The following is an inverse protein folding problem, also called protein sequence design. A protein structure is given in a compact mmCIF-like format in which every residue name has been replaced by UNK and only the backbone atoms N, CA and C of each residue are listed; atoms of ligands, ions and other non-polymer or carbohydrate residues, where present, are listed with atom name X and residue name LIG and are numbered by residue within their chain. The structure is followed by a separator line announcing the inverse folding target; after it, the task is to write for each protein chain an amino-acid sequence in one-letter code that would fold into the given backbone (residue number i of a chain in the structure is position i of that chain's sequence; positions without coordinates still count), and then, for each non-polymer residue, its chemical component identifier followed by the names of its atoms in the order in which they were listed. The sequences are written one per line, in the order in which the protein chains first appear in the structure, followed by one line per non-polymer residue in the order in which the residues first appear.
data_IF_599752439452
#
_entry.id   IF_599752439452
#
_cell.length_a   1.000
_cell.length_b   1.000
_cell.length_c   1.000
_cell.angle_alpha   90.00
_cell.angle_beta   90.00
_cell.angle_gamma   90.00
#
_symmetry.space_group_name_H-M   'P 1'
#
loop_
_entity.id
_entity.type
_entity.pdbx_description
1 polymer ?
#
# COMPACT_ATOMS: atom_id res chain seq x y z
N UNK A 1 0.57 13.99 6.98
CA UNK A 1 0.88 12.58 7.36
C UNK A 1 1.23 12.03 5.87
N UNK A 2 2.35 10.92 6.11
CA UNK A 2 2.77 10.69 5.11
C UNK A 2 2.76 8.83 5.29
N UNK A 3 2.65 8.50 3.50
CA UNK A 3 2.51 7.01 3.55
C UNK A 3 3.78 5.98 3.94
N UNK A 4 3.76 4.98 4.62
CA UNK A 4 4.53 4.94 5.77
C UNK A 4 5.46 3.13 4.15
N UNK A 5 6.58 3.68 4.17
CA UNK A 5 6.89 2.69 3.52
C UNK A 5 7.71 1.68 3.63
N UNK A 6 7.46 1.13 5.29
CA UNK A 6 7.65 -0.03 5.90
C UNK A 6 6.19 -0.71 6.60
N UNK A 7 5.53 -0.30 5.96
CA UNK A 7 4.25 -0.45 6.16
C UNK A 7 3.89 -2.59 5.76
N UNK A 8 3.03 -3.06 6.45
CA UNK A 8 2.14 -4.11 5.98
C UNK A 8 1.30 -3.88 4.66
N UNK A 9 0.40 -3.34 4.47
CA UNK A 9 0.34 -2.50 2.96
C UNK A 9 1.35 -2.78 1.98
N UNK A 10 2.64 -1.70 2.37
CA UNK A 10 3.59 -1.56 1.51
C UNK A 10 4.04 -3.07 0.52
N UNK A 11 4.44 -3.82 1.49
CA UNK A 11 5.13 -5.48 1.44
C UNK A 11 4.21 -6.15 1.44
N UNK A 12 2.69 -6.31 2.04
CA UNK A 12 2.11 -7.80 1.90
C UNK A 12 1.47 -7.24 0.67
N UNK A 13 0.46 -6.28 1.25
CA UNK A 13 -0.73 -5.97 0.36
C UNK A 13 -0.20 -5.45 -1.42
N UNK A 14 0.85 -4.37 -1.56
CA UNK A 14 1.15 -3.81 -2.77
C UNK A 14 2.02 -4.60 -3.45
N UNK A 15 3.32 -5.03 -2.51
CA UNK A 15 4.69 -5.51 -3.41
C UNK A 15 4.39 -7.25 -4.04
N UNK A 16 3.76 -7.95 -2.89
CA UNK A 16 3.38 -8.91 -2.82
C UNK A 16 1.69 -9.61 -3.64
N UNK A 17 0.79 -8.96 -2.69
CA UNK A 17 -0.83 -9.66 -3.20
C UNK A 17 -1.41 -8.86 -4.52
N UNK A 18 -0.88 -7.44 -4.48
CA UNK A 18 -1.87 -6.55 -6.02
C UNK A 18 -0.84 -7.28 -7.09
N UNK A 19 0.47 -7.53 -7.06
CA UNK A 19 1.19 -7.63 -8.11
C UNK A 19 1.11 -9.05 -8.70
N UNK A 20 1.09 -10.24 -7.61
CA UNK A 20 0.76 -11.49 -7.76
C UNK A 20 -0.80 -11.70 -8.38
N UNK A 21 -2.10 -10.76 -7.62
CA UNK A 21 -2.96 -10.94 -8.26
C UNK A 21 -3.20 -10.01 -9.81
N UNK A 22 -2.56 -9.37 -10.21
CA UNK A 22 -2.23 -8.52 -11.42
C UNK A 22 -1.88 -9.88 -13.02
N UNK A 23 -0.69 -10.59 -11.80
CA UNK A 23 -0.55 -11.37 -12.62
C UNK A 23 -1.20 -12.61 -13.25
N UNK A 24 -1.74 -13.00 -12.52
CA UNK A 24 -3.03 -14.13 -12.08
C UNK A 24 -4.03 -13.28 -12.73
N UNK A 25 -4.77 -12.65 -12.90
CA UNK A 25 -5.71 -12.34 -13.51
C UNK A 25 -5.19 -11.61 -15.21
N UNK A 26 -4.09 -11.57 -15.58
CA UNK A 26 -3.48 -11.51 -16.73
C UNK A 26 -3.61 -12.63 -17.09
N UNK A 27 -3.08 -13.60 -16.98
CA UNK A 27 -3.25 -15.43 -17.40
C UNK A 27 -4.76 -15.46 -17.21
N UNK A 28 -5.58 -14.68 -16.70
CA UNK A 28 -6.98 -15.89 -16.32
C UNK A 28 -7.85 -14.69 -15.87
N UNK A 29 -8.65 -14.03 -17.03
CA UNK A 29 -9.48 -12.72 -17.18
C UNK A 29 -10.56 -12.64 -16.35
N UNK A 30 -11.22 -14.36 -16.11
CA UNK A 30 -12.28 -14.40 -15.32
C UNK A 30 -12.50 -13.83 -14.19
N UNK A 31 -10.91 -14.10 -13.69
CA UNK A 31 -10.60 -14.00 -12.24
C UNK A 31 -11.19 -12.25 -11.42
N UNK A 32 -11.44 -11.35 -12.32
CA UNK A 32 -11.83 -9.70 -12.52
C UNK A 32 -12.87 -9.69 -11.45
N UNK A 33 -14.34 -10.54 -11.67
CA UNK A 33 -15.08 -10.45 -11.08
C UNK A 33 -15.04 -11.24 -9.33
N UNK A 34 -14.14 -12.41 -9.44
CA UNK A 34 -13.76 -12.95 -8.06
C UNK A 34 -12.53 -11.92 -7.11
N UNK A 35 -12.01 -11.02 -7.56
CA UNK A 35 -11.17 -10.11 -7.31
C UNK A 35 -11.97 -9.19 -6.86
N UNK A 36 -12.66 -8.87 -7.72
CA UNK A 36 -13.34 -7.41 -7.55
C UNK A 36 -14.32 -7.81 -6.11
N UNK A 37 -14.83 -8.43 -5.97
CA UNK A 37 -15.50 -9.19 -4.91
C UNK A 37 -14.76 -9.63 -4.05
N UNK A 38 -13.88 -10.01 -3.55
CA UNK A 38 -13.01 -10.24 -2.16
C UNK A 38 -12.12 -9.01 -1.73
N UNK A 39 -11.78 -8.55 -2.78
CA UNK A 39 -10.95 -7.05 -2.45
C UNK A 39 -12.05 -5.45 -2.12
N UNK A 40 -13.16 -5.72 -2.57
CA UNK A 40 -13.86 -4.38 -2.60
C UNK A 40 -13.35 -3.55 -3.70
N UNK A 41 -12.40 -3.85 -4.56
CA UNK A 41 -11.67 -2.68 -5.59
C UNK A 41 -12.89 -2.81 -6.68
N UNK A 42 -13.44 -1.79 -7.32
CA UNK A 42 -13.98 -1.81 -8.65
C UNK A 42 -13.27 -2.73 -10.01
N UNK A 43 -14.06 -2.97 -10.48
CA UNK A 43 -13.93 -3.91 -11.90
C UNK A 43 -12.77 -2.99 -13.34
N UNK A 44 -13.62 -1.80 -12.97
CA UNK A 44 -13.01 -0.53 -13.53
C UNK A 44 -11.82 -0.21 -13.38
N UNK A 45 -11.21 -0.42 -12.41
CA UNK A 45 -9.64 0.06 -11.64
C UNK A 45 -9.03 -1.51 -12.08
N UNK A 46 -9.18 -2.49 -11.67
CA UNK A 46 -8.78 -3.65 -11.98
C UNK A 46 -8.36 -3.67 -13.51
N UNK A 47 -9.55 -3.57 -14.52
CA UNK A 47 -9.34 -3.60 -15.80
C UNK A 47 -8.10 -2.52 -16.13
N UNK A 48 -7.96 -1.65 -15.70
CA UNK A 48 -7.29 -0.31 -15.63
C UNK A 48 -5.74 -0.28 -15.67
N UNK A 49 -5.69 -1.79 -14.64
CA UNK A 49 -4.45 -1.73 -14.28
C UNK A 49 -3.87 -2.72 -15.05
N UNK A 50 -4.76 -3.53 -14.97
CA UNK A 50 -4.32 -4.73 -16.84
C UNK A 50 -3.86 -4.31 -17.72
N UNK A 51 -4.45 -2.97 -18.33
CA UNK A 51 -4.16 -2.66 -19.43
C UNK A 51 -2.75 -1.89 -19.50
N UNK A 52 -2.97 -1.36 -18.27
CA UNK A 52 -1.43 -0.36 -18.15
C UNK A 52 -0.26 -1.83 -18.30
N UNK A 53 -0.70 -2.88 -17.58
CA UNK A 53 0.58 -3.88 -17.36
C UNK A 53 0.61 -4.42 -18.97
N UNK A 54 -0.48 -4.60 -19.61
CA UNK A 54 -0.41 -5.23 -21.26
C UNK A 54 0.23 -4.38 -21.99
N UNK A 55 0.27 -3.08 -21.77
CA UNK A 55 1.16 -1.72 -22.43
C UNK A 55 2.09 -1.58 -22.28
N UNK A 56 2.35 -1.63 -20.63
CA UNK A 56 3.98 -1.74 -20.18
C UNK A 56 4.88 -2.95 -19.57
N UNK A 57 4.44 -3.97 -19.94
CA UNK A 57 5.09 -5.18 -19.65
C UNK A 57 4.93 -5.47 -17.80
N UNK A 58 6.01 -6.22 -17.46
CA UNK A 58 6.58 -5.83 -16.19
C UNK A 58 7.29 -4.62 -15.11
N UNK A 59 7.60 -3.33 -16.55
CA UNK A 59 7.46 -2.42 -15.69
C UNK A 59 7.15 -1.25 -15.13
N UNK A 60 5.66 -1.99 -15.70
CA UNK A 60 4.35 -1.29 -14.52
C UNK A 60 4.63 -2.02 -13.08
N UNK A 61 4.89 -3.03 -12.71
CA UNK A 61 4.83 -3.63 -11.80
C UNK A 61 6.35 -3.14 -10.73
N UNK A 62 6.98 -3.02 -11.26
CA UNK A 62 8.40 -1.97 -10.80
C UNK A 62 7.86 -1.01 -9.46
N UNK A 63 7.69 -1.39 -8.20
CA UNK A 63 7.82 -0.88 -7.10
C UNK A 63 7.88 0.82 -7.42
N UNK A 64 8.67 1.40 -7.68
CA UNK A 64 9.45 2.55 -7.63
C UNK A 64 8.31 3.66 -8.81
N UNK A 65 7.09 2.62 -9.09
CA UNK A 65 5.87 3.51 -9.86
C UNK A 65 4.86 2.80 -9.77
N UNK A 66 4.71 1.42 -9.15
CA UNK A 66 3.47 0.54 -8.96
C UNK A 66 2.85 0.87 -7.28
N UNK A 67 3.67 1.61 -6.70
CA UNK A 67 3.26 1.99 -5.08
C UNK A 67 2.40 3.07 -5.36
N UNK A 68 2.60 4.02 -6.00
CA UNK A 68 1.50 5.12 -6.78
C UNK A 68 0.60 4.81 -7.15
N UNK A 69 0.23 4.21 -8.15
CA UNK A 69 -0.68 3.49 -9.37
C UNK A 69 -1.53 2.18 -8.12
N UNK A 70 -0.94 1.66 -6.76
CA UNK A 70 -2.10 0.86 -6.46
C UNK A 70 -2.51 1.54 -5.09
N UNK A 71 -2.06 3.09 -4.60
CA UNK A 71 -2.45 3.66 -3.72
C UNK A 71 -3.65 4.62 -4.15
N UNK A 72 -3.79 5.15 -5.53
CA UNK A 72 -4.64 6.22 -5.24
C UNK A 72 -5.04 6.26 -6.37
N UNK A 73 -4.36 5.14 -7.66
CA UNK A 73 -5.28 4.54 -8.64
C UNK A 73 -4.76 4.48 -10.03
N UNK A 74 -4.80 3.87 -11.14
CA UNK A 74 -3.78 3.11 -11.87
C UNK A 74 -3.13 4.12 -13.12
N UNK A 75 -3.65 5.69 -12.71
CA UNK A 75 -2.74 6.93 -13.64
C UNK A 75 -2.22 7.51 -12.64
N UNK A 76 -2.49 7.33 -11.28
CA UNK A 76 -1.58 7.96 -10.40
C UNK A 76 0.26 7.67 -10.70
N UNK A 77 0.33 9.15 -10.59
CA UNK A 77 2.22 9.37 -10.45
C UNK A 77 2.53 9.36 -9.24
N UNK A 78 2.38 10.41 -8.66
CA UNK A 78 2.61 11.44 -7.84
C UNK A 78 2.19 10.87 -6.57
N UNK A 79 2.00 9.97 -6.09
CA UNK A 79 2.11 9.21 -4.37
C UNK A 79 3.51 9.15 -3.98
N UNK A 80 3.72 8.96 -2.63
CA UNK A 80 4.94 8.84 -2.45
C UNK A 80 5.03 7.86 -0.97
N UNK A 81 5.99 7.31 -0.80
CA UNK A 81 6.01 6.11 0.40
C UNK A 81 7.51 6.80 1.27
N UNK A 82 7.49 6.85 2.44
CA UNK A 82 8.46 7.85 3.33
C UNK A 82 9.33 6.22 4.63
N UNK A 83 10.07 6.65 4.88
CA UNK A 83 10.51 5.87 6.43
C UNK A 83 11.01 7.29 7.49
N UNK A 84 11.97 6.65 8.27
CA UNK A 84 12.07 7.76 9.15
C UNK A 84 13.03 8.60 8.27
N UNK A 85 14.06 7.71 7.99
CA UNK A 85 15.14 8.68 7.15
C UNK A 85 14.58 9.56 6.20
N UNK A 86 13.99 9.05 5.72
CA UNK A 86 13.46 10.46 4.38
C UNK A 86 12.80 11.07 4.49
N UNK A 87 12.09 11.24 6.32
CA UNK A 87 11.63 12.32 6.68
C UNK A 87 12.44 13.00 7.16
N UNK A 88 13.44 12.68 8.08
CA UNK A 88 14.14 13.40 8.59
C UNK A 88 15.11 14.24 7.89
N UNK A 89 15.48 13.53 6.54
CA UNK A 89 16.33 14.36 5.11
C UNK A 89 15.41 15.54 5.02
N UNK A 90 13.83 15.30 4.60
CA UNK A 90 12.90 16.32 3.79
C UNK A 90 12.87 17.12 5.14
N UNK A 91 12.88 17.42 6.15
CA UNK A 91 11.99 18.12 7.57
C UNK A 91 13.64 18.41 8.18
N UNK A 92 14.31 18.37 7.93
CA UNK A 92 15.98 18.93 8.19
C UNK A 92 16.30 19.84 9.54
N UNK A 93 15.70 20.71 8.89
CA UNK A 93 15.26 22.55 9.30
C UNK A 93 14.69 22.75 10.88
N UNK A 94 13.58 21.59 11.17
CA UNK A 94 12.86 21.67 12.00
C UNK A 94 13.70 20.77 13.59
N UNK A 95 13.67 21.75 14.55
CA UNK A 95 14.75 21.43 15.99
C UNK A 95 14.05 19.71 16.15
N UNK A 96 12.74 19.25 16.59
CA UNK A 96 12.34 18.13 17.06
C UNK A 96 11.28 17.68 15.56
N UNK A 97 11.93 16.38 15.69
CA UNK A 97 11.08 15.16 14.55
C UNK A 97 11.02 14.35 15.09
N UNK A 98 9.56 13.79 15.75
CA UNK A 98 9.10 13.02 16.21
C UNK A 98 7.88 12.03 15.50
N UNK A 99 8.14 11.21 15.18
CA UNK A 99 7.68 9.55 14.57
C UNK A 99 6.51 9.16 15.42
N UNK A 100 5.02 8.85 14.78
CA UNK A 100 4.24 8.43 15.43
C UNK A 100 3.98 7.26 14.00
N UNK A 101 4.03 5.51 14.30
CA UNK A 101 2.78 4.85 13.01
C UNK A 101 1.70 4.78 13.60
N UNK A 102 0.71 4.63 12.09
CA UNK A 102 -0.83 4.76 12.80
C UNK A 102 -1.09 3.86 11.64
N UNK A 103 -2.07 3.64 12.09
CA UNK A 103 -3.49 2.65 10.98
C UNK A 103 -3.36 1.41 10.64
N UNK A 104 -3.51 0.42 10.95
CA UNK A 104 -3.57 -1.28 10.67
C UNK A 104 -4.73 -1.53 9.96
N UNK A 105 -4.78 -1.65 8.81
CA UNK A 105 -5.97 -1.91 7.98
C UNK A 105 -6.32 -3.34 8.14
N UNK A 106 -7.28 -3.60 8.83
CA UNK A 106 -7.69 -5.18 9.64
C UNK A 106 -8.07 -5.70 8.01
N UNK A 107 -8.97 -5.52 6.67
CA UNK A 107 -8.92 -6.05 6.04
C UNK A 107 -7.80 -6.83 4.94
N UNK A 108 -6.71 -6.30 5.30
CA UNK A 108 -5.27 -6.82 4.54
C UNK A 108 -5.30 -8.05 5.24
N UNK A 109 -6.09 -8.59 6.52
CA UNK A 109 -6.11 -9.56 7.05
C UNK A 109 -6.68 -11.05 6.22
N UNK A 110 -7.67 -10.31 5.67
CA UNK A 110 -8.60 -11.32 4.65
C UNK A 110 -9.56 -12.28 5.77
N UNK A 111 -9.84 -11.86 7.17
CA UNK A 111 -10.50 -12.27 7.80
C UNK A 111 -10.00 -12.98 9.21
N UNK A 112 -8.65 -13.17 9.06
CA UNK A 112 -7.76 -13.80 10.45
C UNK A 112 -7.72 -12.37 11.44
N UNK A 113 -8.35 -10.89 11.08
CA UNK A 113 -8.63 -10.06 12.13
C UNK A 113 -9.47 -10.23 13.48
N UNK A 114 -10.51 -11.39 12.91
CA UNK A 114 -11.78 -11.91 13.75
C UNK A 114 -10.93 -12.88 14.78
N UNK A 115 -9.91 -13.57 14.57
CA UNK A 115 -9.00 -14.36 15.51
C UNK A 115 -7.77 -14.02 16.14
N UNK A 116 -7.44 -12.58 15.70
CA UNK A 116 -5.99 -12.06 16.07
C UNK A 116 -6.70 -11.37 17.87
N UNK A 117 -6.09 -11.41 18.31
CA UNK A 117 -5.66 -10.53 19.58
C UNK A 117 -5.79 -9.29 19.97
N UNK A 118 -6.90 -7.80 19.63
CA UNK A 118 -6.51 -6.70 20.23
C UNK A 118 -5.21 -6.16 19.91
N UNK A 119 -4.64 -6.80 21.22
CA UNK A 119 -2.99 -6.31 21.47
C UNK A 119 -2.43 -6.30 20.55
N UNK A 120 -2.22 -7.26 19.53
CA UNK A 120 -1.51 -8.04 18.65
C UNK A 120 -1.78 -7.09 17.74
N UNK A 121 -3.42 -6.41 17.16
CA UNK A 121 -3.50 -6.03 15.89
C UNK A 121 -3.05 -4.34 16.23
N UNK A 122 -3.35 -3.37 17.63
CA UNK A 122 -2.29 -2.73 18.14
C UNK A 122 -0.84 -2.40 17.92
N UNK A 123 -0.14 -3.46 18.38
CA UNK A 123 1.10 -3.29 18.14
C UNK A 123 1.52 -3.55 16.56
N UNK A 124 1.07 -4.44 16.00
CA UNK A 124 0.82 -4.27 14.31
C UNK A 124 0.51 -2.76 14.14
N UNK A 125 -0.11 -2.06 14.31
CA UNK A 125 -0.47 -0.75 14.08
C UNK A 125 0.46 0.05 14.05
N UNK A 126 0.98 0.20 15.69
CA UNK A 126 2.17 0.90 15.79
C UNK A 126 3.39 0.66 15.27
N UNK A 127 3.72 -0.45 14.41
CA UNK A 127 4.89 -1.15 13.83
C UNK A 127 4.90 -0.82 12.50
N UNK A 128 3.60 -1.72 11.52
CA UNK A 128 3.49 -1.75 10.57
C UNK A 128 1.96 -1.01 10.01
N UNK A 129 1.86 -0.03 10.68
CA UNK A 129 0.65 0.99 10.33
C UNK A 129 1.01 1.27 8.50
N UNK A 130 -0.19 1.77 7.87
CA UNK A 130 0.49 2.52 6.60
C UNK A 130 0.72 4.32 6.81
N UNK A 131 -0.02 4.47 7.81
CA UNK A 131 0.32 6.00 8.14
C UNK A 131 1.63 6.08 8.93
N UNK A 132 2.70 6.73 8.49
CA UNK A 132 3.37 7.84 9.27
C UNK A 132 3.51 9.44 9.40
N UNK A 133 3.09 9.47 10.32
CA UNK A 133 2.62 10.42 11.69
C UNK A 133 4.11 11.65 11.89
N UNK A 134 3.97 12.65 11.18
CA UNK A 134 5.91 13.34 11.72
C UNK A 134 4.98 14.60 12.23
N UNK A 135 5.61 14.99 13.40
CA UNK A 135 5.44 16.36 14.48
C UNK A 135 6.65 17.09 14.40
N UNK A 136 6.60 17.80 14.45
CA UNK A 136 7.56 18.99 14.16
C UNK A 136 7.14 19.89 14.77
N UNK A 137 8.54 20.41 15.70
CA UNK A 137 8.65 21.57 16.69
C UNK A 137 9.96 22.38 16.25
N UNK A 138 9.55 23.68 15.93
CA UNK A 138 10.18 24.57 15.26
C UNK A 138 11.25 24.86 16.75
#
# INVERSE_FOLDING_TARGET
MLYHKNSFNYWVSIFFLRRIGLLLINAFPFLIKIVSKLTGEPVQRIEKHLKNLKKNKLEYLKMGSFIHKSTDGPDNIYSSVWNKNSCKKLFYAFKTINFKIHFFNKRHLLGFDKVLPEKLIDFLGKRFGWHLWVFLKK
#
